data_IF_794897970008
#
_entry.id   IF_794897970008
#
_cell.length_a   1.000
_cell.length_b   1.000
_cell.length_c   1.000
_cell.angle_alpha   90.00
_cell.angle_beta   90.00
_cell.angle_gamma   90.00
#
_symmetry.space_group_name_H-M   'P 1'
#
loop_
_entity.id
_entity.type
_entity.pdbx_description
1 polymer ?
#
# COMPACT_ATOMS: atom_id res chain seq x y z
N UNK A 1 6.72 -7.57 14.82
CA UNK A 1 7.22 -7.03 15.11
C UNK A 1 7.29 -7.21 16.61
N UNK A 2 8.06 -8.04 16.84
CA UNK A 2 8.48 -8.94 18.11
C UNK A 2 9.59 -8.89 18.95
N UNK A 3 10.44 -7.66 18.98
CA UNK A 3 11.47 -7.84 19.42
C UNK A 3 12.91 -7.42 18.33
N UNK A 4 12.77 -8.10 17.17
CA UNK A 4 13.79 -8.37 16.37
C UNK A 4 14.56 -6.74 15.66
N UNK A 5 15.72 -7.41 15.77
CA UNK A 5 16.55 -6.14 15.51
C UNK A 5 16.97 -6.13 13.20
N UNK A 6 17.42 -5.17 12.95
CA UNK A 6 17.62 -4.73 11.86
C UNK A 6 18.72 -3.95 11.71
N UNK A 7 19.80 -4.28 10.57
CA UNK A 7 20.90 -3.48 10.55
C UNK A 7 20.79 -2.49 9.04
N UNK A 8 21.17 -0.96 9.72
CA UNK A 8 21.03 -0.41 8.03
C UNK A 8 22.40 0.10 7.68
N UNK A 9 22.74 0.34 6.18
CA UNK A 9 23.79 0.43 5.96
C UNK A 9 23.66 1.81 4.79
N UNK A 10 24.67 2.00 4.99
CA UNK A 10 24.63 3.99 4.27
C UNK A 10 25.85 3.97 2.90
N UNK A 11 25.42 3.31 1.81
CA UNK A 11 26.43 3.63 0.49
C UNK A 11 27.33 4.71 0.78
N UNK A 12 28.30 5.13 0.59
CA UNK A 12 29.10 5.75 0.47
C UNK A 12 29.65 6.84 -0.65
N UNK A 13 29.37 6.19 -1.91
CA UNK A 13 30.10 6.59 -3.24
C UNK A 13 28.56 6.66 -4.38
N UNK A 14 28.85 7.56 -4.59
CA UNK A 14 27.44 8.28 -5.81
C UNK A 14 27.27 6.75 -6.69
N UNK A 15 27.91 5.94 -7.24
CA UNK A 15 28.19 5.03 -7.89
C UNK A 15 27.61 3.49 -6.95
N UNK A 16 27.82 3.71 -5.56
CA UNK A 16 27.11 2.70 -4.94
C UNK A 16 25.60 2.82 -4.45
N UNK A 17 25.40 3.99 -4.57
CA UNK A 17 24.31 4.90 -4.33
C UNK A 17 23.17 4.66 -5.09
N UNK A 18 23.80 5.02 -6.59
CA UNK A 18 22.87 4.65 -7.56
C UNK A 18 22.43 3.55 -7.98
N UNK A 19 23.33 1.87 -7.97
CA UNK A 19 22.97 1.04 -8.08
C UNK A 19 22.02 0.40 -6.85
N UNK A 20 22.54 0.59 -5.59
CA UNK A 20 21.13 0.47 -4.21
C UNK A 20 20.09 0.96 -4.72
N UNK A 21 19.53 2.22 -5.06
CA UNK A 21 18.35 2.62 -5.25
C UNK A 21 17.64 2.45 -6.46
N UNK A 22 18.59 2.14 -7.79
CA UNK A 22 17.69 1.31 -8.78
C UNK A 22 17.92 -0.35 -9.15
N UNK A 23 18.85 -0.62 -8.79
CA UNK A 23 18.58 -2.30 -8.86
C UNK A 23 18.38 -2.77 -7.54
N UNK A 24 18.28 -2.57 -6.05
CA UNK A 24 18.68 -2.96 -5.22
C UNK A 24 17.04 -2.43 -4.71
N UNK A 25 16.29 -1.03 -5.10
CA UNK A 25 14.98 -0.52 -4.81
C UNK A 25 14.07 -1.51 -4.27
N UNK A 26 13.34 -1.28 -3.32
CA UNK A 26 12.03 -2.12 -2.97
C UNK A 26 10.96 -2.23 -3.89
N UNK A 27 10.92 -0.90 -5.09
CA UNK A 27 9.61 -0.87 -5.85
C UNK A 27 10.11 -2.15 -7.15
N UNK A 28 11.43 -2.44 -7.04
CA UNK A 28 12.12 -3.40 -8.68
C UNK A 28 12.28 -4.36 -7.77
N UNK A 29 11.92 -4.53 -6.59
CA UNK A 29 11.88 -6.19 -6.20
C UNK A 29 10.79 -6.79 -5.60
N UNK A 30 9.77 -6.33 -6.19
CA UNK A 30 7.86 -6.54 -5.43
C UNK A 30 8.04 -8.01 -6.04
N UNK A 31 8.41 -8.51 -6.65
CA UNK A 31 8.57 -10.05 -7.17
C UNK A 31 9.88 -11.08 -7.13
N UNK A 32 8.98 -11.98 -6.44
CA UNK A 32 10.58 -12.95 -6.67
C UNK A 32 11.02 -13.78 -7.68
N UNK A 33 12.62 -13.97 -7.99
CA UNK A 33 12.86 -14.31 -9.21
C UNK A 33 12.37 -16.41 -9.31
N UNK A 34 12.01 -16.70 -7.99
CA UNK A 34 12.23 -17.92 -7.64
C UNK A 34 11.46 -18.34 -8.66
N UNK A 35 10.17 -17.50 -8.72
CA UNK A 35 8.75 -18.37 -9.34
C UNK A 35 8.07 -17.31 -10.16
N UNK A 36 8.21 -15.83 -9.80
CA UNK A 36 7.81 -14.70 -10.40
C UNK A 36 6.45 -14.28 -9.55
N UNK A 37 5.67 -14.87 -8.34
CA UNK A 37 5.24 -14.38 -7.29
C UNK A 37 5.53 -12.91 -6.60
N UNK A 38 4.40 -12.36 -6.69
CA UNK A 38 4.39 -10.79 -5.76
C UNK A 38 4.88 -11.43 -4.44
N UNK A 39 5.90 -10.94 -3.78
CA UNK A 39 6.76 -11.04 -2.73
C UNK A 39 6.62 -10.09 -1.62
N UNK A 40 5.89 -8.91 -2.08
CA UNK A 40 5.21 -8.15 -1.41
C UNK A 40 4.19 -7.46 -1.49
N UNK A 41 3.10 -7.87 -0.51
CA UNK A 41 1.63 -7.53 -0.96
C UNK A 41 0.94 -7.59 0.63
N UNK A 42 -0.44 -7.11 0.57
CA UNK A 42 -0.79 -6.96 1.42
C UNK A 42 -0.98 -8.27 2.61
N UNK A 43 -0.90 -7.74 3.77
CA UNK A 43 -0.93 -9.09 4.92
C UNK A 43 -1.91 -8.53 5.83
N UNK A 44 -1.95 -9.72 6.84
CA UNK A 44 -2.94 -10.18 7.79
C UNK A 44 -4.30 -8.77 8.13
N UNK A 45 -3.71 -7.30 8.25
CA UNK A 45 -4.49 -6.41 9.18
C UNK A 45 -5.41 -5.79 7.56
N UNK A 46 -4.39 -5.73 6.40
CA UNK A 46 -4.78 -5.16 5.59
C UNK A 46 -6.04 -5.56 4.48
N UNK A 47 -5.70 -7.14 4.93
CA UNK A 47 -6.97 -8.21 4.05
C UNK A 47 -7.66 -8.15 5.07
N UNK A 48 -7.69 -8.05 6.61
CA UNK A 48 -9.09 -8.09 7.25
C UNK A 48 -9.73 -6.91 7.16
N UNK A 49 -9.04 -5.97 7.02
CA UNK A 49 -9.72 -4.55 6.68
C UNK A 49 -10.67 -4.11 5.25
N UNK A 50 -9.88 -4.99 4.38
CA UNK A 50 -10.51 -4.84 3.34
C UNK A 50 -11.47 -5.68 2.93
N UNK A 51 -11.39 -7.08 3.66
CA UNK A 51 -12.54 -7.48 3.69
C UNK A 51 -14.11 -7.23 4.20
N UNK A 52 -13.70 -6.32 5.13
CA UNK A 52 -15.11 -5.63 5.89
C UNK A 52 -15.41 -4.38 5.50
N UNK A 53 -14.61 -4.07 4.64
CA UNK A 53 -15.19 -2.59 3.84
C UNK A 53 -16.20 -3.11 2.32
N UNK A 54 -15.22 -4.09 1.77
CA UNK A 54 -15.94 -4.95 0.79
C UNK A 54 -17.43 -5.83 0.96
N UNK A 55 -17.27 -6.17 2.20
CA UNK A 55 -18.03 -7.13 2.01
C UNK A 55 -19.74 -6.58 1.70
N UNK A 56 -20.22 -7.45 1.19
CA UNK A 56 -21.64 -7.27 0.41
C UNK A 56 -22.76 -6.07 1.12
N UNK A 57 -22.68 -6.21 2.74
CA UNK A 57 -23.75 -5.41 3.28
C UNK A 57 -23.17 -4.33 3.73
N UNK A 58 -21.96 -3.89 3.45
CA UNK A 58 -21.52 -2.62 3.89
C UNK A 58 -21.81 -1.77 2.71
N UNK A 59 -22.51 -0.64 3.17
CA UNK A 59 -23.08 0.33 2.93
C UNK A 59 -22.69 1.83 4.06
N UNK A 60 -22.48 2.99 2.66
CA UNK A 60 -21.70 4.22 3.67
C UNK A 60 -22.76 5.12 3.24
N UNK A 61 -22.95 6.05 4.15
CA UNK A 61 -23.65 7.25 3.25
C UNK A 61 -22.26 8.67 2.66
N UNK A 62 -22.72 9.88 2.14
CA UNK A 62 -21.77 10.66 1.35
C UNK A 62 -20.14 11.14 2.82
N UNK A 63 -20.92 11.31 4.25
CA UNK A 63 -19.81 11.72 4.71
C UNK A 63 -18.68 10.93 5.14
N UNK A 64 -18.97 9.26 5.58
CA UNK A 64 -18.37 8.67 5.48
C UNK A 64 -17.37 8.01 4.45
N UNK A 65 -18.26 7.45 2.93
CA UNK A 65 -17.17 7.61 1.69
C UNK A 65 -16.30 8.84 1.43
N UNK A 66 -17.01 10.14 1.45
CA UNK A 66 -15.72 11.28 1.66
C UNK A 66 -14.40 11.14 2.48
N UNK A 67 -15.06 10.81 4.11
CA UNK A 67 -13.59 10.34 4.61
C UNK A 67 -12.97 9.08 4.93
N UNK A 68 -13.47 8.33 4.22
CA UNK A 68 -12.55 7.12 3.51
C UNK A 68 -11.44 7.17 2.43
N UNK A 69 -12.34 8.31 1.20
CA UNK A 69 -11.52 8.80 0.00
C UNK A 69 -10.31 9.88 0.81
N UNK A 70 -10.77 10.79 1.59
CA UNK A 70 -9.50 11.66 2.30
C UNK A 70 -8.42 10.77 2.89
N UNK A 71 -8.80 9.37 3.20
CA UNK A 71 -7.86 8.64 4.04
C UNK A 71 -6.94 7.95 3.00
N UNK A 72 -7.10 7.32 1.99
CA UNK A 72 -6.93 6.70 0.96
C UNK A 72 -5.87 7.83 0.18
N UNK A 73 -6.36 9.36 0.01
CA UNK A 73 -5.18 9.76 -0.58
C UNK A 73 -4.61 10.89 -0.05
N UNK A 74 -4.37 10.71 1.31
CA UNK A 74 -4.15 11.94 2.37
C UNK A 74 -4.63 13.41 1.86
N UNK A 75 -5.90 13.24 1.25
CA UNK A 75 -6.76 14.62 1.45
C UNK A 75 -6.06 15.35 -0.02
N UNK A 76 -5.39 14.58 -0.23
CA UNK A 76 -4.30 15.40 -1.63
C UNK A 76 -4.79 14.94 -3.20
N UNK A 77 -5.79 14.07 -3.49
CA UNK A 77 -5.90 13.92 -4.74
C UNK A 77 -7.48 14.26 -4.70
N UNK A 78 -7.78 15.25 -6.02
CA UNK A 78 -9.34 15.06 -6.54
C UNK A 78 -10.11 14.06 -6.86
N UNK A 79 -11.24 13.80 -5.90
CA UNK A 79 -11.71 12.40 -6.15
C UNK A 79 -13.26 12.97 -6.76
N UNK A 80 -13.69 12.45 -7.88
CA UNK A 80 -15.22 12.71 -8.10
C UNK A 80 -15.76 11.38 -7.74
N UNK A 81 -16.69 11.88 -6.99
CA UNK A 81 -17.62 10.85 -6.49
C UNK A 81 -18.37 10.05 -7.60
N UNK A 82 -18.75 8.92 -7.46
CA UNK A 82 -19.97 8.22 -8.30
C UNK A 82 -21.40 8.35 -7.78
N UNK A 83 -22.14 8.09 -8.53
CA UNK A 83 -23.75 7.72 -8.42
C UNK A 83 -23.73 6.56 -7.29
N UNK A 84 -24.39 7.02 -6.23
CA UNK A 84 -24.60 6.11 -4.88
C UNK A 84 -25.42 4.77 -5.79
N UNK A 85 -25.34 3.81 -5.00
CA UNK A 85 -25.87 2.19 -5.24
C UNK A 85 -27.35 2.44 -4.88
N UNK A 86 -27.87 3.02 -4.42
CA UNK A 86 -28.90 2.88 -3.66
C UNK A 86 -29.43 4.56 -3.49
N UNK A 87 -30.73 4.84 -3.99
CA UNK A 87 -30.96 6.64 -4.53
C UNK A 87 -32.54 6.99 -3.46
#
# INVERSE_FOLDING_TARGET
FDGDEMNLHLPQTEEARAEALILMGVLNNLITPRNGDPLVAATQDFLTASYVITKKDSFYDRAQFCQLCAFFSDGKMRIELPKPTIV
#
